data_IF_832375212582
#
_entry.id   IF_832375212582
#
_cell.length_a   1.000
_cell.length_b   1.000
_cell.length_c   1.000
_cell.angle_alpha   90.00
_cell.angle_beta   90.00
_cell.angle_gamma   90.00
#
_symmetry.space_group_name_H-M   'P 1'
#
loop_
_entity.id
_entity.type
_entity.pdbx_description
1 polymer ?
#
# COMPACT_ATOMS: atom_id res chain seq x y z
N UNK A 1 5.65 -3.94 47.92
CA UNK A 1 6.76 -3.32 47.14
C UNK A 1 6.41 -3.70 45.82
N UNK A 2 5.61 -4.87 45.41
CA UNK A 2 5.47 -5.59 44.21
C UNK A 2 4.71 -4.80 43.44
N UNK A 3 3.10 -3.87 43.43
CA UNK A 3 2.48 -3.29 43.51
C UNK A 3 2.55 -1.69 42.84
N UNK A 4 4.16 -1.59 43.74
CA UNK A 4 4.62 -0.21 43.05
C UNK A 4 5.76 0.01 41.87
N UNK A 5 5.86 -1.07 42.01
CA UNK A 5 6.95 -1.97 40.92
C UNK A 5 5.94 -2.24 39.15
N UNK A 6 4.53 -2.52 39.44
CA UNK A 6 3.54 -2.93 38.54
C UNK A 6 3.29 -1.07 37.85
N UNK A 7 2.70 -0.24 38.79
CA UNK A 7 2.97 0.95 38.59
C UNK A 7 3.67 1.70 37.59
N UNK A 8 4.95 1.54 37.95
CA UNK A 8 6.06 2.15 37.11
C UNK A 8 6.04 1.29 36.07
N UNK A 9 6.13 0.40 35.07
CA UNK A 9 6.19 -0.13 34.37
C UNK A 9 5.17 0.43 33.54
N UNK A 10 3.45 0.00 33.50
CA UNK A 10 2.46 1.00 32.64
C UNK A 10 2.50 2.78 32.69
N UNK A 11 3.25 3.35 33.20
CA UNK A 11 3.51 4.39 32.55
C UNK A 11 4.63 4.73 31.57
N UNK A 12 5.50 3.60 31.47
CA UNK A 12 6.74 4.24 30.69
C UNK A 12 6.13 3.12 29.15
N UNK A 13 5.40 2.70 29.41
CA UNK A 13 4.24 2.17 27.66
C UNK A 13 3.33 3.34 27.09
N UNK A 14 2.91 4.15 28.34
CA UNK A 14 2.34 5.35 27.72
C UNK A 14 2.82 6.64 27.51
N UNK A 15 4.56 6.90 27.63
CA UNK A 15 5.12 7.87 27.20
C UNK A 15 5.49 7.77 25.79
N UNK A 16 5.77 6.57 25.38
CA UNK A 16 6.18 6.63 23.96
C UNK A 16 4.83 6.30 22.77
N UNK A 17 3.64 6.91 23.15
CA UNK A 17 2.53 7.52 22.76
C UNK A 17 2.17 8.43 22.62
N UNK A 18 2.77 9.41 23.69
CA UNK A 18 3.00 11.13 23.55
C UNK A 18 3.52 11.82 22.74
N UNK A 19 4.54 11.49 22.61
CA UNK A 19 5.97 11.48 21.30
C UNK A 19 5.25 11.51 20.26
N UNK A 20 4.21 11.17 19.52
CA UNK A 20 3.91 10.22 18.35
C UNK A 20 3.01 11.80 17.59
N UNK A 21 3.31 12.26 16.86
CA UNK A 21 2.41 12.96 15.85
C UNK A 21 0.84 12.76 15.68
N UNK A 22 0.09 13.24 15.60
CA UNK A 22 -1.25 12.47 15.10
C UNK A 22 -1.70 11.85 14.23
N UNK A 23 -0.33 13.35 13.28
CA UNK A 23 -0.48 12.87 11.71
C UNK A 23 0.94 13.05 10.85
N UNK A 24 1.11 12.70 9.85
CA UNK A 24 2.36 12.92 8.94
C UNK A 24 2.16 14.44 8.37
N UNK A 25 3.37 15.29 8.32
CA UNK A 25 3.42 16.46 8.07
C UNK A 25 3.50 15.90 6.72
N UNK A 26 3.11 17.01 5.76
CA UNK A 26 2.73 16.82 4.28
C UNK A 26 4.50 16.60 3.87
N UNK A 27 5.47 17.04 3.42
CA UNK A 27 7.27 16.90 3.23
C UNK A 27 7.45 15.48 4.14
N UNK A 28 6.72 14.70 4.70
CA UNK A 28 7.64 13.32 4.90
C UNK A 28 7.85 12.32 4.12
N UNK A 29 6.84 12.39 2.93
CA UNK A 29 7.11 11.41 1.41
C UNK A 29 8.25 12.22 1.14
N UNK A 30 8.97 13.54 1.05
CA UNK A 30 10.28 13.67 0.77
C UNK A 30 11.25 13.48 1.38
N UNK A 31 10.40 13.86 2.87
CA UNK A 31 11.79 13.53 3.61
C UNK A 31 12.82 12.38 3.95
N UNK A 32 12.00 11.08 4.10
CA UNK A 32 11.96 9.76 4.04
C UNK A 32 12.63 9.38 2.93
N UNK A 33 12.52 9.61 2.08
CA UNK A 33 13.49 9.71 0.95
C UNK A 33 15.02 10.00 0.42
N UNK A 34 14.58 10.94 1.51
CA UNK A 34 16.38 11.61 1.68
C UNK A 34 16.83 10.75 3.03
N UNK A 35 15.84 10.08 3.35
CA UNK A 35 16.85 9.52 5.00
C UNK A 35 16.20 9.66 5.51
N UNK A 36 15.38 10.65 6.18
CA UNK A 36 15.09 11.57 7.35
C UNK A 36 14.61 10.24 8.55
N UNK A 37 13.96 8.91 8.14
CA UNK A 37 13.49 8.00 9.46
C UNK A 37 14.93 7.28 10.00
N UNK A 38 15.74 7.34 8.87
CA UNK A 38 17.18 6.54 9.52
C UNK A 38 18.67 7.20 9.98
N UNK A 39 18.45 8.69 9.93
CA UNK A 39 19.12 9.59 9.77
C UNK A 39 19.23 10.13 11.28
N UNK A 40 20.41 9.83 12.09
CA UNK A 40 20.38 10.07 13.20
C UNK A 40 21.51 11.07 13.63
N UNK A 41 21.53 11.82 12.62
CA UNK A 41 21.41 13.62 12.88
C UNK A 41 19.70 14.14 13.27
N UNK A 42 18.76 13.89 13.07
CA UNK A 42 17.56 13.78 13.71
C UNK A 42 17.51 13.18 15.05
N UNK A 43 16.64 13.82 15.70
CA UNK A 43 16.72 12.91 17.20
C UNK A 43 14.96 12.35 16.82
N UNK A 44 15.20 10.94 17.47
CA UNK A 44 13.94 9.58 17.45
C UNK A 44 12.51 10.55 17.94
N UNK A 45 12.54 11.89 18.42
CA UNK A 45 11.77 12.48 19.02
C UNK A 45 10.67 13.53 17.77
N UNK A 46 12.18 14.19 17.03
CA UNK A 46 11.57 14.75 15.84
C UNK A 46 11.08 14.23 14.93
N UNK A 47 11.62 12.67 14.21
CA UNK A 47 11.09 11.72 13.60
C UNK A 47 10.01 10.99 13.54
N UNK A 48 9.26 10.72 15.16
CA UNK A 48 8.37 10.70 15.44
C UNK A 48 6.95 11.72 15.48
N UNK A 49 7.55 12.81 16.30
CA UNK A 49 6.44 14.25 15.89
C UNK A 49 6.02 14.53 14.29
N UNK A 50 7.19 14.13 13.46
CA UNK A 50 6.68 14.72 12.02
C UNK A 50 6.03 13.59 11.05
N UNK A 51 7.16 12.49 10.81
CA UNK A 51 6.31 11.03 10.47
C UNK A 51 5.91 10.06 11.40
N UNK A 52 5.12 10.06 12.13
CA UNK A 52 4.75 9.23 13.17
C UNK A 52 4.81 8.03 12.80
N UNK A 53 3.62 8.04 11.60
CA UNK A 53 3.12 6.46 11.18
C UNK A 53 4.09 6.36 9.58
N UNK A 54 4.79 7.16 9.39
CA UNK A 54 5.78 6.65 7.84
C UNK A 54 7.16 5.85 8.65
N UNK A 55 7.70 6.12 9.33
CA UNK A 55 8.92 5.87 10.11
C UNK A 55 8.44 4.64 11.10
N UNK A 56 7.68 3.79 11.10
CA UNK A 56 7.27 3.13 11.90
C UNK A 56 8.32 2.91 12.96
N UNK A 57 8.61 4.15 13.81
CA UNK A 57 8.96 4.09 15.35
C UNK A 57 8.71 3.71 16.12
N UNK A 58 7.60 2.75 16.51
CA UNK A 58 7.25 2.70 18.02
C UNK A 58 5.83 3.62 18.15
N UNK A 59 5.32 4.02 17.41
CA UNK A 59 4.09 4.66 17.42
C UNK A 59 2.33 4.07 17.35
N UNK A 60 1.82 4.25 18.16
CA UNK A 60 0.28 3.54 18.04
C UNK A 60 -0.08 4.27 16.92
N UNK A 61 -0.60 3.49 15.98
CA UNK A 61 -1.56 3.53 14.86
C UNK A 61 -0.08 3.99 13.85
N UNK A 62 0.67 3.05 13.63
CA UNK A 62 1.86 2.69 12.63
C UNK A 62 0.87 1.98 11.28
N UNK A 63 0.52 3.24 10.06
CA UNK A 63 -0.20 2.71 9.15
C UNK A 63 -0.24 1.11 8.64
N UNK A 64 -1.21 0.28 8.61
CA UNK A 64 -1.24 -0.90 7.79
C UNK A 64 -1.01 -0.89 6.70
N UNK A 65 -1.31 -0.01 6.09
CA UNK A 65 -1.20 0.34 4.66
C UNK A 65 -0.81 1.54 4.29
N UNK A 66 -0.82 1.47 2.78
CA UNK A 66 -0.53 3.18 2.70
C UNK A 66 -1.50 4.13 2.44
N UNK A 67 -2.76 3.32 2.27
CA UNK A 67 -4.03 4.36 2.42
C UNK A 67 -4.53 4.82 3.35
N UNK A 68 -4.01 4.30 4.23
CA UNK A 68 -4.08 4.93 6.00
C UNK A 68 -2.69 5.83 6.17
N UNK A 69 -1.58 5.71 5.35
CA UNK A 69 -0.44 6.64 5.71
C UNK A 69 -0.34 7.49 4.38
N UNK A 70 -1.68 8.13 3.58
CA UNK A 70 -2.05 8.57 2.55
C UNK A 70 -2.82 9.95 3.20
N UNK A 71 -2.10 11.08 3.54
CA UNK A 71 -3.18 11.61 3.92
C UNK A 71 -3.86 12.43 2.37
N UNK A 72 -3.19 12.65 1.61
CA UNK A 72 -3.50 13.01 -0.08
C UNK A 72 -2.91 12.80 -1.07
N UNK A 73 -2.70 13.55 -2.37
CA UNK A 73 -1.53 13.26 -3.10
C UNK A 73 -0.84 14.53 -2.97
N UNK A 74 0.36 13.94 -3.51
CA UNK A 74 1.49 15.59 -3.36
C UNK A 74 1.50 16.27 -4.83
N UNK A 75 0.52 15.65 -5.88
CA UNK A 75 0.48 16.37 -7.05
C UNK A 75 -0.41 16.49 -7.80
N UNK A 76 -0.82 17.92 -8.21
CA UNK A 76 -2.83 17.79 -8.11
C UNK A 76 -2.72 17.01 -9.36
N UNK A 77 -1.85 16.83 -10.32
CA UNK A 77 -2.03 16.03 -11.36
C UNK A 77 -2.53 14.46 -11.26
N UNK A 78 -2.60 14.65 -10.25
CA UNK A 78 -2.69 12.56 -9.50
C UNK A 78 -3.99 12.28 -10.60
N UNK A 79 -5.25 12.61 -10.60
CA UNK A 79 -6.32 12.41 -11.31
C UNK A 79 -5.44 11.90 -12.80
N UNK A 80 -5.14 13.12 -13.37
CA UNK A 80 -4.93 12.96 -14.98
C UNK A 80 -3.95 12.16 -15.11
N UNK A 81 -2.85 11.79 -14.05
CA UNK A 81 -1.61 10.96 -14.80
C UNK A 81 -2.15 9.67 -14.40
N UNK A 82 -3.26 8.76 -13.57
CA UNK A 82 -3.92 7.68 -13.25
C UNK A 82 -4.96 7.23 -14.07
N UNK A 83 -5.64 8.32 -14.52
CA UNK A 83 -5.77 7.72 -16.13
C UNK A 83 -5.68 8.12 -17.60
N UNK A 84 -4.35 7.81 -17.91
CA UNK A 84 -3.71 8.36 -18.97
C UNK A 84 -3.24 7.17 -19.43
N UNK A 85 -4.34 6.64 -20.58
CA UNK A 85 -5.01 5.68 -21.71
C UNK A 85 -3.44 4.87 -21.46
N UNK A 86 -2.08 5.98 -22.25
CA UNK A 86 -0.88 5.02 -22.66
C UNK A 86 0.62 4.82 -21.31
N UNK A 87 -0.06 5.88 -20.57
CA UNK A 87 0.94 5.77 -19.51
C UNK A 87 0.57 5.90 -18.04
N UNK A 88 -0.38 5.44 -17.71
CA UNK A 88 -1.26 5.57 -16.28
C UNK A 88 -0.42 5.54 -15.19
N UNK A 89 0.05 6.57 -14.30
CA UNK A 89 1.34 6.43 -13.66
C UNK A 89 1.44 5.58 -12.36
N UNK A 90 0.06 5.17 -11.90
CA UNK A 90 -0.10 3.79 -10.87
C UNK A 90 0.39 2.46 -11.15
N UNK A 91 0.27 2.64 -12.40
CA UNK A 91 0.37 0.86 -12.84
C UNK A 91 1.79 1.42 -14.08
N UNK A 92 2.54 2.31 -13.91
CA UNK A 92 3.77 2.43 -14.62
C UNK A 92 4.66 1.01 -13.85
N UNK A 93 5.55 0.46 -14.37
CA UNK A 93 6.54 -0.22 -14.15
C UNK A 93 8.06 0.27 -13.68
N UNK A 94 8.33 1.36 -14.35
CA UNK A 94 9.29 2.22 -14.38
C UNK A 94 9.26 3.00 -12.66
N UNK A 95 7.76 3.69 -12.03
CA UNK A 95 8.18 4.10 -11.09
C UNK A 95 7.54 3.00 -9.91
N UNK A 96 8.88 3.41 -9.26
CA UNK A 96 8.97 2.75 -7.88
C UNK A 96 7.75 2.85 -6.81
N UNK A 97 7.39 2.20 -6.27
CA UNK A 97 6.22 2.19 -5.66
C UNK A 97 6.77 4.11 -4.07
N UNK A 98 7.83 4.20 -3.65
CA UNK A 98 8.41 5.10 -3.14
C UNK A 98 7.97 5.84 -3.93
N UNK A 99 8.21 6.13 -5.10
CA UNK A 99 7.97 7.60 -5.97
C UNK A 99 5.90 7.69 -5.90
N UNK A 100 5.33 6.55 -6.37
CA UNK A 100 3.76 6.56 -6.41
C UNK A 100 3.41 7.14 -5.27
N UNK A 101 4.01 6.95 -3.96
CA UNK A 101 4.05 7.31 -2.79
C UNK A 101 4.11 8.58 -2.40
N UNK A 102 4.79 9.17 -3.15
CA UNK A 102 5.31 10.61 -3.25
C UNK A 102 4.06 11.76 -3.78
N UNK A 103 4.64 11.32 -5.22
CA UNK A 103 3.79 12.31 -5.85
C UNK A 103 1.96 12.04 -5.92
N UNK A 104 1.83 10.49 -5.57
CA UNK A 104 0.28 9.97 -5.67
C UNK A 104 -0.29 9.17 -5.01
N UNK A 105 -0.02 10.02 -3.78
CA UNK A 105 -0.07 8.32 -2.52
C UNK A 105 -2.03 7.92 -2.28
N UNK A 106 -2.41 8.88 -2.70
CA UNK A 106 -3.79 8.32 -2.28
C UNK A 106 -4.42 7.73 -3.55
N UNK A 107 -3.77 8.36 -4.57
CA UNK A 107 -4.82 7.66 -6.06
C UNK A 107 -4.07 6.92 -6.35
N UNK A 108 -2.76 6.57 -5.93
CA UNK A 108 -1.92 5.17 -6.23
C UNK A 108 -1.95 3.95 -5.27
N UNK A 109 -3.07 4.55 -3.60
CA UNK A 109 -3.16 3.42 -2.93
C UNK A 109 -3.05 2.00 -2.98
N UNK A 110 -3.59 1.69 -4.03
CA UNK A 110 -3.99 0.18 -4.19
C UNK A 110 -2.65 -0.14 -5.23
N UNK A 111 -1.54 0.53 -5.76
CA UNK A 111 -0.43 0.02 -6.33
C UNK A 111 1.02 -0.03 -5.49
N UNK A 112 0.75 1.06 -4.73
CA UNK A 112 1.77 1.24 -3.25
C UNK A 112 1.37 -0.02 -2.04
N UNK A 113 0.55 -0.33 -1.88
CA UNK A 113 0.48 -1.46 -0.95
C UNK A 113 -0.89 -1.97 -1.48
N UNK A 114 -1.04 -2.89 -2.34
CA UNK A 114 -1.85 -3.88 -2.97
C UNK A 114 -2.40 -4.81 -1.98
N UNK A 115 -3.80 -3.98 -1.29
CA UNK A 115 -4.95 -5.40 -0.38
C UNK A 115 -5.15 -5.99 -1.41
N UNK A 116 -4.52 -7.68 -0.88
CA UNK A 116 -5.11 -8.63 -2.18
C UNK A 116 -3.72 -9.25 -2.25
N UNK A 117 -3.77 -10.48 -2.78
CA UNK A 117 -2.74 -11.86 -3.24
C UNK A 117 -2.45 -11.16 -4.48
N UNK A 118 -3.58 -10.99 -5.32
CA UNK A 118 -3.97 -10.50 -6.57
C UNK A 118 -4.76 -9.64 -7.15
N UNK A 119 -4.71 -8.60 -7.76
CA UNK A 119 -5.24 -7.88 -8.49
C UNK A 119 -5.31 -7.48 -9.86
N UNK A 120 -6.39 -7.60 -10.53
CA UNK A 120 -6.71 -7.72 -11.93
C UNK A 120 -6.85 -6.21 -12.47
N UNK A 121 -6.34 -6.26 -13.50
CA UNK A 121 -6.63 -4.87 -14.10
C UNK A 121 -7.52 -5.07 -16.24
N UNK A 122 -8.62 -4.06 -16.32
CA UNK A 122 -9.00 -4.01 -17.29
C UNK A 122 -8.31 -3.36 -18.47
N UNK A 123 -8.40 -3.30 -19.68
CA UNK A 123 -7.60 -2.33 -20.92
C UNK A 123 -8.23 -1.24 -20.75
N UNK A 124 -9.06 -0.55 -19.53
CA UNK A 124 -9.63 0.63 -19.40
C UNK A 124 -8.86 0.90 -18.08
N UNK A 125 -7.78 0.23 -17.57
CA UNK A 125 -6.86 0.08 -16.57
C UNK A 125 -7.56 0.93 -15.24
N UNK A 126 -9.10 0.25 -15.07
CA UNK A 126 -9.42 -0.26 -14.10
C UNK A 126 -9.44 -1.37 -13.15
N UNK A 127 -9.69 -1.57 -11.83
CA UNK A 127 -9.35 -2.82 -11.02
C UNK A 127 -10.47 -3.34 -11.69
N UNK A 128 -10.74 -4.26 -11.98
CA UNK A 128 -11.71 -5.32 -12.03
C UNK A 128 -11.81 -6.51 -11.11
N UNK A 129 -10.97 -7.14 -10.66
CA UNK A 129 -11.13 -8.25 -9.00
C UNK A 129 -10.11 -7.94 -8.44
N UNK A 130 -9.97 -7.91 -7.12
CA UNK A 130 -9.66 -8.24 -5.83
C UNK A 130 -9.59 -9.42 -5.32
N UNK A 131 -8.64 -10.22 -4.96
CA UNK A 131 -8.58 -11.92 -5.29
C UNK A 131 -7.65 -12.33 -3.72
N UNK A 132 -7.84 -12.62 -2.87
CA UNK A 132 -7.19 -13.26 -1.83
C UNK A 132 -6.98 -14.91 -1.88
N UNK A 133 -5.87 -14.91 -1.52
CA UNK A 133 -5.63 -16.84 -1.24
C UNK A 133 -6.34 -17.72 -0.88
N UNK A 134 -6.63 -18.76 -1.30
CA UNK A 134 -8.10 -19.45 -1.72
C UNK A 134 -9.44 -18.70 -1.89
N UNK A 135 -9.11 -18.00 -2.80
CA UNK A 135 -9.93 -17.23 -3.38
C UNK A 135 -11.30 -17.93 -4.29
N UNK A 136 -12.58 -18.05 -4.37
CA UNK A 136 -13.38 -18.48 -5.23
C UNK A 136 -12.80 -17.77 -6.41
N UNK A 137 -13.28 -19.04 -7.80
CA UNK A 137 -13.32 -18.52 -9.05
C UNK A 137 -14.21 -17.03 -9.25
N UNK A 138 -13.35 -16.13 -9.80
CA UNK A 138 -13.99 -15.07 -10.24
C UNK A 138 -14.50 -14.58 -11.46
N UNK A 139 -15.43 -14.55 -12.12
CA UNK A 139 -15.44 -14.40 -13.93
C UNK A 139 -15.72 -12.84 -13.73
N UNK A 140 -13.96 -12.67 -14.35
CA UNK A 140 -14.77 -11.43 -15.25
C UNK A 140 -15.47 -10.55 -15.74
N UNK A 141 -15.84 -9.65 -15.66
CA UNK A 141 -17.43 -9.32 -16.37
C UNK A 141 -17.29 -8.62 -17.72
N UNK A 142 -18.03 -9.06 -18.41
CA UNK A 142 -18.48 -8.98 -20.04
C UNK A 142 -17.82 -7.60 -20.51
N UNK A 143 -17.31 -8.06 -21.37
CA UNK A 143 -16.76 -6.13 -21.94
C UNK A 143 -15.19 -6.03 -21.64
N UNK A 144 -14.36 -6.61 -20.49
CA UNK A 144 -13.32 -6.51 -20.08
C UNK A 144 -12.49 -7.02 -20.89
N UNK A 145 -11.36 -6.62 -21.25
CA UNK A 145 -10.13 -7.82 -21.66
C UNK A 145 -9.39 -7.59 -20.66
N UNK A 146 -8.33 -8.13 -20.23
CA UNK A 146 -7.20 -8.59 -19.26
C UNK A 146 -6.15 -7.50 -19.75
N UNK A 147 -6.17 -6.54 -19.31
CA UNK A 147 -4.15 -5.82 -19.08
C UNK A 147 -3.22 -5.89 -18.42
N UNK A 148 -3.41 -6.41 -17.00
CA UNK A 148 -2.43 -6.71 -15.83
C UNK A 148 -2.92 -7.29 -15.14
N UNK A 149 -2.07 -8.19 -14.07
CA UNK A 149 -2.23 -8.77 -13.21
C UNK A 149 -1.16 -8.00 -12.48
N UNK A 150 -1.70 -7.87 -11.00
CA UNK A 150 -0.40 -7.90 -10.00
C UNK A 150 -0.90 -8.97 -8.95
N UNK A 151 0.41 -9.90 -8.80
CA UNK A 151 0.43 -11.14 -8.09
C UNK A 151 1.28 -10.55 -6.47
N UNK A 152 0.89 -11.08 -5.40
CA UNK A 152 1.98 -11.35 -4.47
C UNK A 152 2.99 -12.47 -4.84
N UNK A 153 4.68 -11.98 -4.07
CA UNK A 153 5.11 -12.75 -4.24
C UNK A 153 5.38 -14.43 -3.58
N UNK A 154 5.08 -15.44 -4.03
CA UNK A 154 4.80 -16.77 -3.49
C UNK A 154 3.21 -17.15 -4.19
N UNK A 155 2.36 -16.39 -4.17
CA UNK A 155 1.23 -16.68 -5.40
C UNK A 155 0.98 -17.25 -6.36
N UNK A 156 0.18 -17.43 -7.37
CA UNK A 156 0.02 -18.08 -8.57
C UNK A 156 -1.78 -17.68 -9.13
N UNK A 157 -1.69 -17.53 -9.82
CA UNK A 157 -2.93 -16.40 -10.98
C UNK A 157 -2.83 -17.57 -12.07
N UNK A 158 -3.83 -18.57 -11.95
CA UNK A 158 -4.74 -19.23 -12.98
C UNK A 158 -5.96 -18.36 -13.90
N UNK A 159 -6.11 -18.03 -14.85
CA UNK A 159 -6.59 -17.80 -16.05
C UNK A 159 -6.91 -18.69 -17.37
N UNK A 160 -8.20 -18.80 -17.29
CA UNK A 160 -9.51 -19.70 -17.79
C UNK A 160 -10.02 -18.65 -18.43
N UNK A 161 -10.61 -19.50 -19.89
CA UNK A 161 -11.10 -18.62 -21.57
C UNK A 161 -13.02 -18.66 -21.09
N UNK A 162 -12.86 -19.88 -19.65
CA UNK A 162 -14.56 -19.86 -19.56
C UNK A 162 -15.15 -19.49 -17.77
N UNK A 163 -16.40 -19.47 -18.03
CA UNK A 163 -16.94 -18.90 -17.00
C UNK A 163 -17.57 -20.29 -16.08
N UNK A 164 -16.93 -21.31 -16.34
CA UNK A 164 -17.49 -22.64 -15.90
C UNK A 164 -16.44 -23.26 -15.65
N UNK A 165 -16.63 -23.43 -14.19
CA UNK A 165 -15.44 -24.66 -13.18
C UNK A 165 -13.96 -24.91 -13.88
N UNK A 166 -13.18 -24.80 -13.09
CA UNK A 166 -11.45 -25.49 -13.58
C UNK A 166 -11.90 -26.63 -13.74
N UNK A 167 -12.26 -26.87 -14.95
CA UNK A 167 -12.19 -28.50 -15.42
C UNK A 167 -10.94 -29.19 -14.87
N UNK A 168 -10.99 -30.14 -14.61
CA UNK A 168 -9.72 -31.37 -13.93
C UNK A 168 -8.62 -31.17 -14.98
N UNK A 169 -8.85 -30.82 -16.14
CA UNK A 169 -8.00 -30.99 -17.29
C UNK A 169 -7.68 -29.48 -18.06
N UNK A 170 -7.61 -28.40 -17.55
CA UNK A 170 -7.50 -27.33 -18.23
C UNK A 170 -6.59 -27.06 -18.31
N UNK A 171 -5.93 -26.14 -19.09
CA UNK A 171 -4.66 -26.14 -19.34
C UNK A 171 -4.91 -24.53 -19.34
N UNK A 172 -3.96 -23.92 -17.97
CA UNK A 172 -4.09 -22.67 -17.67
C UNK A 172 -3.06 -21.77 -18.79
N UNK A 173 -4.18 -20.81 -19.63
CA UNK A 173 -3.68 -20.03 -20.74
C UNK A 173 -2.48 -19.09 -20.06
N UNK A 174 -2.09 -19.28 -18.79
CA UNK A 174 -0.51 -18.68 -18.61
C UNK A 174 -0.30 -19.03 -17.54
N UNK A 175 1.36 -19.43 -16.78
CA UNK A 175 1.43 -20.04 -15.37
C UNK A 175 2.02 -18.75 -14.74
#
# INVERSE_FOLDING_TARGET
AMAAVLLLLSASLASVAAQCGSANMARCSIWINNGFCTNTAYNVLIRQASCPTMCKMGCPNTPSTAREACLGDGNANCAAWSTNAANPFCLSTTMTAASKFIYCCRTCAAEITPQGDCLIYNNARTRVSSLTNNAAIQTIPTGNTLFRAFVRTGCRLRLFAEATAVPATATPLQT
#
